data_IF_402809497625
#
_entry.id   IF_402809497625
#
_cell.length_a   1.000
_cell.length_b   1.000
_cell.length_c   1.000
_cell.angle_alpha   90.00
_cell.angle_beta   90.00
_cell.angle_gamma   90.00
#
_symmetry.space_group_name_H-M   'P 1'
#
loop_
_entity.id
_entity.type
_entity.pdbx_description
1 polymer ?
#
# COMPACT_ATOMS: atom_id res chain seq x y z
N UNK A 1 9.82 0.92 -2.37
CA UNK A 1 8.69 2.13 -2.27
C UNK A 1 7.36 1.97 -1.22
N UNK A 2 7.39 3.20 -0.52
CA UNK A 2 5.96 2.85 0.27
C UNK A 2 4.20 2.82 -1.27
N UNK A 3 4.19 2.08 -0.49
CA UNK A 3 2.83 1.53 -1.29
C UNK A 3 1.95 2.80 -1.37
N UNK A 4 1.87 3.64 0.05
CA UNK A 4 1.08 4.82 0.39
C UNK A 4 1.40 6.11 -0.59
N UNK A 5 2.75 5.91 -0.95
CA UNK A 5 3.52 7.33 -1.13
C UNK A 5 3.57 7.44 -2.87
N UNK A 6 2.98 7.45 -3.40
CA UNK A 6 3.02 7.41 -5.04
C UNK A 6 3.27 8.99 -5.24
N UNK A 7 4.76 9.21 -4.91
CA UNK A 7 5.53 10.15 -5.38
C UNK A 7 6.50 10.03 -6.46
N UNK A 8 6.91 10.61 -7.49
CA UNK A 8 7.32 10.39 -8.62
C UNK A 8 8.64 11.90 -8.96
N UNK A 9 9.65 11.24 -8.62
CA UNK A 9 10.64 12.88 -8.73
C UNK A 9 11.58 12.46 -10.02
N UNK A 10 11.15 14.06 -10.81
CA UNK A 10 12.12 13.43 -12.21
C UNK A 10 13.34 15.01 -11.70
N UNK A 11 14.93 14.35 -12.22
CA UNK A 11 15.69 15.19 -12.07
C UNK A 11 15.86 15.45 -13.43
N UNK A 12 16.44 16.33 -14.30
CA UNK A 12 17.26 16.96 -14.87
C UNK A 12 18.64 17.72 -14.83
N UNK A 13 19.29 17.89 -15.67
CA UNK A 13 20.38 19.34 -15.64
C UNK A 13 20.12 20.10 -15.13
N UNK A 14 18.75 20.66 -15.04
CA UNK A 14 18.47 22.12 -15.11
C UNK A 14 17.42 22.41 -13.89
N UNK A 15 16.07 21.03 -13.42
CA UNK A 15 15.24 21.32 -13.10
C UNK A 15 15.03 20.18 -12.57
N UNK A 16 14.47 20.12 -11.18
CA UNK A 16 14.04 19.01 -10.78
C UNK A 16 12.36 19.27 -10.23
N UNK A 17 11.55 18.12 -10.38
CA UNK A 17 10.18 18.30 -10.20
C UNK A 17 9.49 16.78 -9.25
N UNK A 18 8.90 17.50 -8.44
CA UNK A 18 7.78 16.07 -7.38
C UNK A 18 6.50 16.19 -8.11
N UNK A 19 6.18 14.95 -8.54
CA UNK A 19 4.72 15.05 -8.57
C UNK A 19 4.05 13.96 -7.92
N UNK A 20 2.92 14.37 -7.25
CA UNK A 20 2.19 13.98 -6.05
C UNK A 20 0.59 14.01 -6.36
N UNK A 21 -0.22 13.21 -5.25
CA UNK A 21 -2.14 12.86 -5.53
C UNK A 21 -2.06 14.04 -4.78
N UNK A 22 -3.35 14.52 -4.80
CA UNK A 22 -4.04 14.96 -3.92
C UNK A 22 -4.40 15.09 -2.26
N UNK A 23 -3.78 13.42 -1.96
CA UNK A 23 -3.52 13.52 -0.24
C UNK A 23 -1.95 14.02 0.32
N UNK A 24 -0.86 14.69 -0.35
CA UNK A 24 0.26 15.31 -0.23
C UNK A 24 0.22 16.71 -0.30
N UNK A 25 -0.62 17.08 -1.05
CA UNK A 25 -0.37 18.54 -1.87
C UNK A 25 -0.16 20.01 -0.44
N UNK A 26 -0.90 19.49 0.32
CA UNK A 26 -0.76 20.43 1.59
C UNK A 26 0.21 20.08 1.78
N UNK A 27 1.28 19.40 2.44
CA UNK A 27 2.33 18.36 3.34
C UNK A 27 3.56 19.31 1.84
N UNK A 28 3.35 18.31 0.83
CA UNK A 28 4.73 18.45 -0.20
C UNK A 28 4.88 20.19 -0.60
N UNK A 29 3.38 20.96 -0.57
CA UNK A 29 3.71 22.09 -0.93
C UNK A 29 4.63 23.01 0.85
N UNK A 30 4.37 22.51 1.75
CA UNK A 30 5.06 23.37 3.03
C UNK A 30 6.56 22.79 2.88
N UNK A 31 6.59 21.28 2.63
CA UNK A 31 7.85 20.79 2.29
C UNK A 31 9.09 21.22 1.36
N UNK A 32 8.51 21.73 0.55
CA UNK A 32 8.99 22.08 -0.73
C UNK A 32 9.61 23.35 -0.43
N UNK A 33 9.11 24.25 0.32
CA UNK A 33 9.42 25.62 0.55
C UNK A 33 10.44 26.53 0.59
N UNK A 34 10.97 27.12 -0.12
CA UNK A 34 12.57 26.79 -0.26
C UNK A 34 13.41 26.44 -1.17
N UNK A 35 12.92 25.47 -1.61
CA UNK A 35 13.66 24.66 -2.50
C UNK A 35 13.82 24.86 -3.95
N UNK A 36 14.24 24.24 -4.71
CA UNK A 36 14.54 24.14 -6.15
C UNK A 36 13.55 23.40 -6.66
N UNK A 37 13.02 22.51 -5.93
CA UNK A 37 12.14 21.29 -6.73
C UNK A 37 10.94 21.98 -6.89
N UNK A 38 10.38 21.82 -8.07
CA UNK A 38 9.04 22.08 -8.37
C UNK A 38 8.17 21.42 -7.92
N UNK A 39 6.59 21.66 -7.25
CA UNK A 39 5.93 20.80 -7.22
C UNK A 39 5.03 20.78 -8.26
N UNK A 40 4.41 19.13 -8.95
CA UNK A 40 3.40 19.23 -9.96
C UNK A 40 2.27 18.46 -9.27
N UNK A 41 1.21 18.87 -8.78
CA UNK A 41 -0.12 18.10 -8.41
C UNK A 41 -0.89 17.70 -9.66
N UNK A 42 -0.41 16.57 -9.26
CA UNK A 42 -1.25 15.31 -10.63
C UNK A 42 -2.79 15.28 -10.38
N UNK A 43 -3.50 15.07 -11.27
CA UNK A 43 -4.89 15.40 -11.80
C UNK A 43 -5.22 16.90 -11.66
N UNK A 44 -4.81 17.89 -11.75
CA UNK A 44 -4.75 19.40 -11.76
C UNK A 44 -4.67 20.15 -13.07
N UNK A 45 -5.51 20.62 -13.49
CA UNK A 45 -5.69 21.49 -14.52
C UNK A 45 -4.60 22.10 -15.02
N UNK A 46 -3.91 21.83 -16.54
CA UNK A 46 -2.71 22.23 -16.78
C UNK A 46 -1.29 21.92 -16.25
N UNK A 47 -1.90 20.69 -15.45
CA UNK A 47 -0.50 19.71 -14.68
C UNK A 47 0.20 18.60 -15.71
N UNK A 48 1.08 18.29 -16.39
CA UNK A 48 1.59 17.75 -17.52
C UNK A 48 1.68 16.42 -16.06
N UNK A 49 1.28 15.12 -16.47
CA UNK A 49 1.67 13.78 -16.15
C UNK A 49 3.20 13.58 -16.12
N UNK A 50 3.83 12.90 -15.45
CA UNK A 50 5.09 12.55 -15.44
C UNK A 50 5.71 12.22 -16.85
N UNK A 51 4.90 11.09 -17.37
CA UNK A 51 5.60 10.85 -18.91
C UNK A 51 4.98 11.90 -19.99
N UNK A 52 4.01 12.60 -20.29
CA UNK A 52 4.55 14.30 -20.91
C UNK A 52 5.68 14.70 -20.41
N UNK A 53 5.44 15.23 -18.92
CA UNK A 53 7.09 16.07 -18.38
C UNK A 53 8.24 15.33 -19.39
N UNK A 54 8.52 14.38 -19.22
CA UNK A 54 9.50 13.22 -19.51
C UNK A 54 9.54 13.34 -21.37
N UNK A 55 8.63 13.07 -22.11
CA UNK A 55 8.48 13.31 -23.39
C UNK A 55 8.65 14.58 -23.94
N UNK A 56 8.11 16.15 -23.35
CA UNK A 56 8.85 17.07 -23.38
C UNK A 56 9.82 17.47 -22.94
N UNK A 57 10.61 17.11 -22.27
CA UNK A 57 12.15 17.81 -21.75
C UNK A 57 13.27 16.80 -22.05
N UNK A 58 12.81 15.41 -22.74
CA UNK A 58 13.83 15.05 -23.29
C UNK A 58 14.48 14.95 -24.28
N UNK A 59 15.56 15.36 -24.42
CA UNK A 59 16.62 16.25 -26.03
C UNK A 59 16.37 15.00 -26.59
N UNK A 60 16.47 15.15 -28.28
CA UNK A 60 17.02 14.08 -28.80
C UNK A 60 18.13 13.74 -28.89
N UNK A 61 18.45 11.74 -28.91
CA UNK A 61 19.42 11.07 -28.70
C UNK A 61 20.06 11.26 -26.96
N UNK A 62 18.70 11.84 -26.02
CA UNK A 62 18.86 11.78 -24.44
C UNK A 62 18.68 10.58 -24.16
N UNK A 63 19.15 10.39 -22.56
CA UNK A 63 18.71 9.59 -21.67
C UNK A 63 18.03 9.52 -20.41
N UNK A 64 17.04 8.39 -20.70
CA UNK A 64 16.19 8.18 -19.37
C UNK A 64 17.07 7.23 -18.23
N UNK A 65 17.32 7.26 -17.16
CA UNK A 65 18.01 6.31 -16.52
C UNK A 65 17.17 6.65 -15.06
N UNK A 66 16.98 5.06 -14.46
CA UNK A 66 16.15 4.72 -13.07
C UNK A 66 16.86 3.40 -13.05
N UNK A 67 16.73 2.67 -11.63
CA UNK A 67 16.47 2.18 -10.99
C UNK A 67 15.89 0.94 -11.61
N UNK A 68 16.22 -0.22 -12.39
CA UNK A 68 15.30 -1.07 -13.28
C UNK A 68 14.55 -1.55 -12.19
N UNK A 69 15.07 -1.73 -10.81
CA UNK A 69 14.33 -2.97 -9.87
C UNK A 69 13.37 -1.97 -8.87
N UNK A 70 13.00 -0.72 -9.03
CA UNK A 70 12.20 0.43 -8.72
C UNK A 70 11.08 0.39 -9.62
N UNK A 71 10.74 0.40 -11.18
CA UNK A 71 10.21 1.02 -12.17
C UNK A 71 9.19 -0.33 -12.12
N UNK A 72 7.89 -0.22 -12.01
CA UNK A 72 7.22 -1.57 -12.78
C UNK A 72 7.69 -1.44 -14.20
N UNK A 73 7.90 -3.21 -14.90
CA UNK A 73 7.56 -3.48 -16.25
C UNK A 73 6.95 -2.42 -16.99
N UNK A 74 5.90 -2.20 -16.83
CA UNK A 74 5.03 -1.31 -17.41
C UNK A 74 5.46 -0.30 -17.85
N UNK A 75 5.36 0.49 -16.98
CA UNK A 75 6.20 1.68 -16.53
C UNK A 75 7.42 1.86 -17.74
N UNK A 76 8.38 1.37 -16.98
CA UNK A 76 9.80 0.66 -18.05
C UNK A 76 9.48 0.58 -19.55
N UNK A 77 8.87 0.20 -20.07
CA UNK A 77 8.53 -0.42 -21.26
C UNK A 77 7.75 1.08 -22.11
N UNK A 78 6.77 1.83 -21.06
CA UNK A 78 6.45 2.98 -22.18
C UNK A 78 7.33 4.14 -21.81
N UNK A 79 8.60 4.38 -20.91
CA UNK A 79 9.50 5.34 -20.71
C UNK A 79 10.59 4.96 -21.88
N UNK A 80 10.45 3.52 -22.35
CA UNK A 80 11.70 2.77 -23.51
C UNK A 80 10.93 3.53 -24.74
N UNK A 81 9.71 3.48 -24.72
CA UNK A 81 9.09 3.90 -26.10
C UNK A 81 9.05 5.67 -26.24
N UNK A 82 9.20 6.28 -25.02
CA UNK A 82 9.70 7.46 -24.99
C UNK A 82 10.47 7.81 -25.64
N UNK A 83 12.32 7.09 -24.96
CA UNK A 83 13.53 7.17 -25.30
C UNK A 83 13.34 6.88 -26.79
N UNK A 84 12.71 5.80 -27.62
CA UNK A 84 13.03 5.73 -28.85
C UNK A 84 12.63 6.64 -29.89
N UNK A 85 11.19 7.17 -29.33
CA UNK A 85 10.62 8.33 -30.29
C UNK A 85 11.83 9.60 -29.97
N UNK A 86 12.70 9.62 -29.46
CA UNK A 86 13.41 10.50 -29.36
C UNK A 86 14.90 10.20 -29.78
N UNK A 87 15.31 9.00 -30.18
CA UNK A 87 16.46 8.21 -30.92
C UNK A 87 16.94 7.91 -29.56
N UNK A 88 16.80 7.98 -27.99
CA UNK A 88 17.24 8.12 -26.90
C UNK A 88 17.66 6.82 -26.08
N UNK A 89 17.98 6.75 -24.93
CA UNK A 89 18.58 5.60 -24.67
C UNK A 89 17.38 5.64 -23.05
N UNK A 90 17.24 4.33 -22.82
CA UNK A 90 16.83 4.25 -21.59
C UNK A 90 17.78 3.83 -20.51
N UNK A 91 18.54 3.71 -19.20
CA UNK A 91 19.62 3.30 -18.57
C UNK A 91 18.63 2.61 -17.66
N UNK A 92 18.98 1.78 -16.86
CA UNK A 92 18.14 1.20 -15.96
C UNK A 92 19.08 -0.48 -15.10
N UNK A 93 20.44 -0.25 -15.31
CA UNK A 93 21.17 -1.06 -14.73
C UNK A 93 21.99 -1.03 -13.49
N UNK A 94 21.86 0.11 -13.21
CA UNK A 94 22.41 0.65 -12.11
C UNK A 94 21.24 1.72 -10.78
N UNK A 95 21.44 1.36 -9.34
CA UNK A 95 21.01 2.27 -8.53
C UNK A 95 21.54 3.57 -8.64
N UNK A 96 21.18 4.06 -9.34
CA UNK A 96 21.38 5.77 -9.18
C UNK A 96 21.77 6.59 -7.84
N UNK A 97 20.33 6.47 -6.85
CA UNK A 97 20.29 7.00 -6.07
C UNK A 97 21.25 6.26 -4.87
N UNK A 98 21.33 4.94 -4.73
CA UNK A 98 22.49 4.60 -3.70
C UNK A 98 23.77 4.70 -3.93
N UNK A 99 24.55 4.91 -5.48
CA UNK A 99 26.07 5.82 -5.64
C UNK A 99 26.33 6.84 -4.42
N UNK A 100 24.84 7.84 -4.58
CA UNK A 100 25.12 9.31 -3.76
C UNK A 100 24.22 9.28 -2.47
N UNK A 101 24.07 8.13 -1.78
CA UNK A 101 23.17 8.18 -0.81
C UNK A 101 24.27 7.45 -0.12
N UNK A 102 25.00 7.67 0.65
CA UNK A 102 26.29 6.48 1.58
C UNK A 102 25.38 5.62 2.61
N UNK A 103 24.79 6.75 3.60
CA UNK A 103 24.18 5.95 4.86
C UNK A 103 22.54 5.49 4.57
N UNK A 104 22.88 5.02 3.27
CA UNK A 104 21.49 4.28 3.21
C UNK A 104 21.50 3.21 4.08
N UNK A 105 19.96 2.40 4.36
CA UNK A 105 19.87 1.51 5.38
C UNK A 105 19.98 0.28 4.68
N UNK A 106 20.78 -1.08 5.00
CA UNK A 106 20.52 -2.01 4.52
C UNK A 106 18.97 -2.79 4.27
N UNK A 107 19.18 -3.65 3.54
CA UNK A 107 17.87 -4.51 3.21
C UNK A 107 17.64 -4.76 4.84
N UNK A 108 16.00 -4.89 5.26
CA UNK A 108 15.51 -5.39 6.13
C UNK A 108 15.63 -6.87 6.34
N UNK A 109 16.24 -7.31 7.61
CA UNK A 109 15.93 -8.99 7.92
C UNK A 109 15.00 -9.46 8.98
N UNK A 110 14.27 -8.66 9.15
CA UNK A 110 13.16 -8.66 9.98
C UNK A 110 12.89 -10.57 10.53
N UNK A 111 12.24 -11.13 11.43
CA UNK A 111 12.03 -12.42 11.73
C UNK A 111 10.87 -12.54 10.78
N UNK A 112 10.96 -13.95 10.16
CA UNK A 112 9.63 -14.79 9.41
C UNK A 112 9.23 -15.46 10.30
N UNK A 113 7.70 -15.16 10.62
CA UNK A 113 6.90 -15.99 11.17
C UNK A 113 5.73 -16.77 10.33
N UNK A 114 4.92 -17.68 11.15
CA UNK A 114 3.94 -18.60 10.46
C UNK A 114 2.23 -17.66 10.85
N UNK A 115 1.50 -17.90 9.94
CA UNK A 115 0.24 -17.42 10.30
C UNK A 115 -0.59 -19.00 10.56
N UNK A 116 -0.94 -19.19 11.29
CA UNK A 116 -1.47 -20.74 11.64
C UNK A 116 -3.13 -20.83 10.89
N UNK A 117 -2.81 -22.11 10.52
CA UNK A 117 -4.11 -22.18 10.06
C UNK A 117 -5.37 -22.01 10.47
N UNK A 118 -5.65 -21.75 12.08
CA UNK A 118 -6.25 -22.03 12.71
C UNK A 118 -7.11 -19.77 12.71
N UNK A 119 -5.88 -19.33 12.19
CA UNK A 119 -6.11 -17.93 11.63
C UNK A 119 -6.60 -17.91 10.21
N UNK A 120 -5.61 -18.28 8.91
CA UNK A 120 -5.67 -18.29 7.62
C UNK A 120 -7.16 -19.12 7.39
N UNK A 121 -7.41 -20.20 8.05
CA UNK A 121 -8.72 -20.71 7.11
C UNK A 121 -8.07 -21.75 6.33
N UNK A 122 -7.26 -21.64 5.38
CA UNK A 122 -6.53 -22.59 4.42
C UNK A 122 -5.42 -23.15 4.28
N UNK A 123 -5.16 -23.62 3.86
CA UNK A 123 -3.47 -24.59 4.56
C UNK A 123 -3.12 -23.61 2.76
N UNK A 124 -1.45 -24.05 2.85
CA UNK A 124 -0.53 -23.51 2.00
C UNK A 124 -0.86 -24.64 0.65
N UNK A 125 -0.93 -25.48 1.13
CA UNK A 125 -0.95 -26.39 0.21
C UNK A 125 -1.86 -26.24 -0.73
N UNK A 126 -3.11 -26.00 -0.23
CA UNK A 126 -4.53 -25.76 -1.12
C UNK A 126 -4.04 -24.77 -1.85
N UNK A 127 -3.82 -23.90 -1.27
CA UNK A 127 -3.69 -22.37 -2.03
C UNK A 127 -2.98 -22.46 -3.16
N UNK A 128 -1.61 -23.21 -2.68
CA UNK A 128 -0.51 -23.42 -3.62
C UNK A 128 -1.42 -24.33 -4.94
N UNK A 129 -2.34 -25.41 -4.33
CA UNK A 129 -2.93 -26.11 -5.55
C UNK A 129 -3.89 -25.56 -6.70
N UNK A 130 -4.75 -24.35 -5.39
CA UNK A 130 -5.60 -23.58 -6.01
C UNK A 130 -4.75 -22.81 -7.30
N UNK A 131 -4.11 -22.00 -7.22
CA UNK A 131 -2.80 -21.52 -8.12
C UNK A 131 -2.31 -22.03 -9.10
N UNK A 132 -2.04 -22.61 -9.17
CA UNK A 132 -1.54 -23.95 -10.30
C UNK A 132 -2.34 -24.25 -10.94
N UNK A 133 -4.17 -24.53 -10.64
CA UNK A 133 -4.78 -24.93 -11.22
C UNK A 133 -5.55 -23.50 -11.90
N UNK A 134 -5.21 -22.39 -11.50
CA UNK A 134 -5.61 -20.94 -12.46
C UNK A 134 -4.30 -20.83 -13.05
N UNK A 135 -2.99 -21.27 -13.16
CA UNK A 135 -1.88 -21.12 -14.45
C UNK A 135 -2.16 -22.27 -15.40
N UNK A 136 -2.42 -23.80 -15.09
CA UNK A 136 -3.32 -24.36 -16.37
C UNK A 136 -4.24 -23.68 -16.77
N UNK A 137 -5.18 -23.59 -16.60
CA UNK A 137 -6.18 -22.91 -17.38
C UNK A 137 -5.82 -21.54 -18.05
N UNK A 138 -4.69 -20.88 -17.96
CA UNK A 138 -4.06 -19.84 -18.42
C UNK A 138 -2.87 -20.75 -19.48
N UNK A 139 -2.93 -21.69 -19.47
CA UNK A 139 -1.61 -22.48 -19.90
C UNK A 139 0.08 -21.95 -20.07
N UNK A 140 -0.25 -21.56 -18.28
CA UNK A 140 1.05 -21.21 -18.09
C UNK A 140 2.12 -22.17 -17.51
N UNK A 141 3.37 -22.11 -17.54
CA UNK A 141 4.29 -23.50 -17.07
C UNK A 141 4.90 -22.78 -15.78
N UNK A 142 5.24 -21.37 -15.67
CA UNK A 142 5.69 -20.51 -14.60
C UNK A 142 4.59 -19.65 -14.25
N UNK A 143 4.72 -19.14 -13.08
CA UNK A 143 4.28 -17.90 -12.73
C UNK A 143 5.02 -16.98 -11.72
N UNK A 144 5.38 -16.03 -12.25
CA UNK A 144 6.88 -15.01 -11.21
C UNK A 144 5.82 -14.20 -10.17
N UNK A 145 5.93 -14.39 -9.40
CA UNK A 145 5.19 -13.12 -8.40
C UNK A 145 6.19 -12.49 -7.68
N UNK A 146 5.78 -11.09 -7.61
CA UNK A 146 6.81 -10.06 -6.97
C UNK A 146 5.70 -9.06 -5.83
N UNK A 147 4.51 -9.42 -6.23
CA UNK A 147 3.55 -8.54 -4.92
C UNK A 147 3.89 -9.51 -3.57
N UNK A 148 4.66 -8.55 -2.15
CA UNK A 148 4.97 -8.99 -1.29
C UNK A 148 3.31 -10.07 -0.75
N UNK A 149 2.37 -8.74 -0.28
CA UNK A 149 0.92 -9.25 -0.37
C UNK A 149 0.95 -10.69 -0.86
N UNK A 150 0.84 -11.21 -1.89
CA UNK A 150 0.39 -12.06 -2.20
C UNK A 150 1.47 -13.43 -1.89
N UNK A 151 2.57 -13.04 -2.02
CA UNK A 151 3.78 -14.27 -1.43
C UNK A 151 3.46 -14.30 -0.07
N UNK A 152 2.98 -13.50 0.77
CA UNK A 152 2.64 -13.91 1.73
C UNK A 152 1.45 -14.56 2.61
N UNK A 153 0.30 -14.35 1.73
CA UNK A 153 -0.95 -14.84 1.95
C UNK A 153 -0.87 -16.14 1.49
N UNK A 154 -0.52 -16.98 0.19
CA UNK A 154 0.19 -17.93 -0.85
C UNK A 154 1.04 -18.62 0.70
N UNK A 155 1.46 -18.29 1.44
CA UNK A 155 2.61 -19.09 2.20
C UNK A 155 2.22 -19.00 3.54
N UNK A 156 0.92 -18.60 4.33
CA UNK A 156 1.06 -18.32 5.11
C UNK A 156 1.92 -17.81 6.23
N UNK A 157 2.75 -16.92 5.91
CA UNK A 157 4.01 -16.63 6.20
C UNK A 157 3.65 -14.82 6.45
N UNK A 158 4.27 -13.72 7.72
CA UNK A 158 4.24 -12.93 8.02
C UNK A 158 6.17 -12.43 8.43
N UNK A 159 5.82 -10.80 8.33
CA UNK A 159 7.35 -10.90 8.42
C UNK A 159 7.08 -8.86 8.77
N UNK A 160 8.33 -8.16 9.43
CA UNK A 160 7.75 -6.91 10.06
C UNK A 160 8.81 -5.90 8.74
N UNK A 161 9.34 -6.50 7.84
CA UNK A 161 10.52 -5.72 6.73
C UNK A 161 9.88 -4.68 6.46
N UNK A 162 8.56 -3.78 6.56
CA UNK A 162 8.11 -2.63 6.25
C UNK A 162 6.95 -2.27 7.18
N UNK A 163 7.35 -1.44 7.90
CA UNK A 163 6.52 -0.60 9.21
C UNK A 163 4.92 -0.77 8.68
N UNK A 164 4.31 -1.33 9.85
CA UNK A 164 2.96 -1.64 9.73
C UNK A 164 2.53 -2.35 8.79
N UNK A 165 3.36 -2.88 8.15
CA UNK A 165 3.05 -4.17 6.91
C UNK A 165 3.49 -4.97 6.75
N UNK A 166 2.91 -6.62 7.34
CA UNK A 166 3.46 -7.54 8.05
C UNK A 166 3.66 -8.63 6.75
N UNK A 167 4.36 -8.49 5.79
CA UNK A 167 5.58 -8.80 4.78
C UNK A 167 6.78 -9.16 4.49
N UNK A 168 7.35 -9.95 3.86
CA UNK A 168 8.74 -10.22 3.62
C UNK A 168 8.79 -9.95 2.23
N UNK A 169 10.65 -8.54 2.41
CA UNK A 169 10.93 -8.65 1.23
C UNK A 169 11.22 -9.87 0.71
N UNK A 170 10.59 -10.27 -0.76
CA UNK A 170 10.94 -11.51 -1.46
C UNK A 170 10.28 -11.77 -2.69
N UNK A 171 10.76 -12.28 -3.70
CA UNK A 171 9.98 -12.88 -5.09
C UNK A 171 9.68 -14.90 -4.86
N UNK A 172 8.73 -14.90 -5.51
CA UNK A 172 8.35 -16.27 -5.72
C UNK A 172 7.95 -16.84 -7.16
N UNK A 173 8.73 -18.20 -7.34
CA UNK A 173 8.41 -18.60 -9.10
C UNK A 173 7.78 -19.90 -8.42
N UNK A 174 6.73 -19.78 -9.33
CA UNK A 174 5.83 -21.45 -9.30
C UNK A 174 5.54 -21.83 -10.07
N UNK A 175 5.86 -23.26 -10.38
CA UNK A 175 5.84 -24.40 -11.43
C UNK A 175 4.41 -25.29 -11.25
N UNK A 176 4.28 -25.99 -11.94
CA UNK A 176 3.35 -27.34 -11.44
C UNK A 176 4.01 -27.83 -10.46
N UNK A 177 5.37 -28.25 -10.79
CA UNK A 177 6.29 -29.27 -9.48
C UNK A 177 6.62 -28.56 -8.67
N UNK A 178 7.23 -27.25 -8.36
CA UNK A 178 8.23 -26.82 -7.57
C UNK A 178 7.29 -25.52 -7.04
N UNK A 179 7.84 -24.66 -6.10
CA UNK A 179 7.64 -23.42 -5.84
C UNK A 179 9.24 -23.14 -5.15
N UNK A 180 9.46 -21.96 -4.98
CA UNK A 180 10.73 -21.84 -4.98
C UNK A 180 10.30 -20.37 -4.61
N UNK A 181 11.13 -19.92 -3.38
CA UNK A 181 10.58 -18.29 -2.60
C UNK A 181 12.19 -17.60 -2.81
N UNK A 182 12.00 -16.45 -3.36
CA UNK A 182 13.68 -16.05 -3.16
C UNK A 182 14.01 -14.68 -1.95
N UNK A 183 14.37 -15.00 -0.68
CA UNK A 183 14.53 -13.87 0.21
C UNK A 183 15.56 -14.05 0.86
N UNK A 184 16.42 -13.75 1.81
CA UNK A 184 17.13 -13.09 2.64
C UNK A 184 17.26 -14.39 3.53
N UNK A 185 18.11 -15.64 3.09
CA UNK A 185 18.61 -16.67 3.96
C UNK A 185 18.62 -16.68 5.54
N UNK A 186 19.00 -15.62 5.78
CA UNK A 186 19.18 -15.40 7.33
C UNK A 186 18.04 -15.12 7.83
N UNK A 187 16.93 -15.02 7.81
CA UNK A 187 15.66 -14.90 8.31
C UNK A 187 15.26 -16.17 8.49
N UNK A 188 15.60 -17.34 7.74
CA UNK A 188 14.80 -18.56 7.44
C UNK A 188 15.55 -19.40 8.84
N UNK A 189 14.77 -19.48 10.41
CA UNK A 189 15.08 -20.29 11.17
C UNK A 189 14.78 -21.79 10.41
N UNK A 190 14.97 -22.86 11.88
CA UNK A 190 14.49 -23.77 11.64
C UNK A 190 12.87 -24.02 11.70
N UNK A 191 12.45 -23.19 12.94
CA UNK A 191 10.82 -23.48 12.74
C UNK A 191 10.48 -24.05 11.40
N UNK A 192 10.55 -22.63 10.82
CA UNK A 192 10.06 -21.83 9.03
C UNK A 192 10.50 -23.08 8.24
N UNK A 193 12.02 -22.90 8.48
CA UNK A 193 12.68 -24.28 7.64
C UNK A 193 11.87 -26.14 7.41
N UNK A 194 11.15 -26.44 8.51
CA UNK A 194 10.44 -27.48 8.99
C UNK A 194 9.36 -26.86 8.06
N UNK A 195 8.76 -26.05 7.95
CA UNK A 195 7.15 -25.65 7.93
C UNK A 195 7.66 -25.52 6.18
N UNK A 196 8.19 -25.19 5.71
CA UNK A 196 8.46 -24.65 4.15
C UNK A 196 8.78 -26.21 3.54
N UNK A 197 9.51 -27.01 4.21
CA UNK A 197 9.80 -28.66 3.65
C UNK A 197 8.55 -29.19 3.65
N UNK A 198 7.90 -29.12 4.47
CA UNK A 198 7.05 -29.46 4.93
C UNK A 198 5.18 -29.54 3.72
N UNK A 199 5.75 -28.14 3.30
CA UNK A 199 4.55 -27.57 2.30
C UNK A 199 5.39 -27.68 0.53
N UNK A 200 6.55 -28.36 0.55
CA UNK A 200 6.99 -28.52 -0.31
C UNK A 200 7.76 -27.51 -1.04
N UNK A 201 8.10 -26.59 -0.12
CA UNK A 201 8.77 -24.79 -0.73
C UNK A 201 10.22 -24.77 -0.83
N UNK A 202 11.02 -23.91 -1.86
CA UNK A 202 12.38 -24.77 -1.60
C UNK A 202 13.28 -23.17 -1.62
N UNK A 203 13.95 -22.16 -0.60
CA UNK A 203 14.28 -21.02 -0.71
C UNK A 203 15.71 -21.25 -1.74
N UNK A 204 15.92 -19.69 -1.78
CA UNK A 204 16.93 -19.53 -2.20
C UNK A 204 17.53 -17.75 -1.80
N UNK A 205 18.65 -16.85 -2.75
CA UNK A 205 18.72 -15.65 -1.72
C UNK A 205 18.26 -14.98 -2.63
N UNK A 206 17.64 -13.85 -1.96
CA UNK A 206 17.18 -12.56 -2.45
C UNK A 206 17.52 -12.90 -4.01
N UNK A 207 18.84 -12.45 -4.23
CA UNK A 207 19.10 -11.74 -5.42
C UNK A 207 18.96 -12.66 -6.90
N UNK A 208 19.51 -13.95 -5.93
CA UNK A 208 19.66 -15.51 -7.02
C UNK A 208 17.90 -15.13 -7.99
N UNK A 209 16.89 -13.79 -8.06
CA UNK A 209 15.73 -14.32 -8.25
C UNK A 209 16.29 -13.85 -9.90
N UNK A 210 17.08 -13.12 -9.93
CA UNK A 210 17.10 -12.25 -11.15
C UNK A 210 18.19 -12.85 -12.26
N UNK A 211 18.74 -13.72 -11.35
CA UNK A 211 19.79 -14.81 -12.54
C UNK A 211 18.70 -15.90 -13.10
N UNK A 212 17.78 -16.46 -11.98
CA UNK A 212 16.81 -17.84 -12.18
C UNK A 212 16.07 -17.21 -13.85
N UNK A 213 14.92 -15.86 -13.45
CA UNK A 213 14.21 -15.09 -14.58
C UNK A 213 15.35 -15.93 -15.53
N UNK A 214 16.82 -15.17 -15.90
CA UNK A 214 17.17 -15.61 -17.16
C UNK A 214 17.32 -17.18 -17.86
N UNK A 215 17.07 -18.09 -16.72
CA UNK A 215 17.11 -19.42 -17.22
C UNK A 215 15.86 -19.76 -17.94
N UNK A 216 14.79 -19.05 -17.88
CA UNK A 216 13.38 -19.72 -18.36
C UNK A 216 13.58 -19.20 -19.74
N UNK A 217 14.01 -20.37 -20.44
CA UNK A 217 13.60 -20.16 -21.91
C UNK A 217 12.83 -21.31 -22.06
N UNK A 218 11.99 -20.51 -23.71
CA UNK A 218 11.27 -21.71 -23.98
C UNK A 218 9.71 -21.59 -23.27
N UNK A 219 9.67 -21.24 -22.20
CA UNK A 219 8.86 -21.25 -21.00
C UNK A 219 7.57 -20.43 -21.06
N UNK A 220 6.47 -21.04 -20.93
CA UNK A 220 5.13 -19.94 -21.09
C UNK A 220 5.60 -19.33 -19.69
N UNK A 221 5.28 -18.05 -19.30
CA UNK A 221 5.36 -17.27 -18.21
C UNK A 221 4.28 -16.36 -18.03
N UNK A 222 3.50 -16.57 -16.74
CA UNK A 222 2.53 -15.47 -16.28
C UNK A 222 2.96 -15.12 -14.99
N UNK A 223 2.77 -13.43 -15.54
CA UNK A 223 3.71 -12.24 -14.49
C UNK A 223 2.46 -11.33 -14.51
N UNK A 224 2.66 -9.89 -13.93
CA UNK A 224 1.97 -8.84 -13.41
C UNK A 224 2.36 -7.95 -14.26
N UNK A 225 3.23 -7.38 -15.21
CA UNK A 225 4.12 -5.98 -15.40
C UNK A 225 3.50 -4.70 -14.86
N UNK A 226 2.44 -4.27 -14.14
CA UNK A 226 2.22 -3.39 -13.33
C UNK A 226 2.71 -3.56 -11.97
N UNK A 227 3.44 -5.02 -11.83
CA UNK A 227 3.85 -5.53 -10.05
C UNK A 227 5.14 -5.75 -10.55
N UNK A 228 5.62 -6.49 -11.24
CA UNK A 228 7.15 -6.81 -11.55
C UNK A 228 7.60 -5.80 -12.02
N UNK A 229 8.76 -5.75 -11.67
CA UNK A 229 10.00 -4.60 -12.19
C UNK A 229 10.70 -4.84 -13.65
N UNK A 230 10.80 -3.69 -14.07
CA UNK A 230 12.01 -3.09 -15.65
C UNK A 230 12.74 -4.93 -15.48
N UNK A 231 13.55 -4.35 -14.74
CA UNK A 231 14.99 -5.66 -14.03
C UNK A 231 14.22 -6.84 -14.63
N UNK A 232 13.46 -7.24 -14.00
CA UNK A 232 12.82 -8.56 -14.35
C UNK A 232 12.24 -8.57 -15.91
N UNK A 233 12.01 -7.46 -16.37
CA UNK A 233 11.21 -7.92 -17.34
C UNK A 233 12.24 -7.71 -18.50
N UNK A 234 13.24 -7.36 -18.47
CA UNK A 234 14.52 -7.36 -19.03
C UNK A 234 15.33 -8.49 -19.07
N UNK A 235 15.36 -8.95 -18.10
CA UNK A 235 16.06 -10.08 -17.83
C UNK A 235 15.44 -12.11 -18.08
N UNK A 236 14.18 -11.50 -18.88
CA UNK A 236 13.16 -12.43 -19.45
C UNK A 236 13.75 -12.88 -21.00
N UNK A 237 13.87 -14.31 -21.19
CA UNK A 237 14.39 -14.63 -22.66
C UNK A 237 13.64 -14.32 -23.08
N UNK A 238 14.19 -14.27 -24.71
CA UNK A 238 13.55 -13.39 -26.00
C UNK A 238 12.46 -15.02 -25.92
N UNK A 239 13.29 -15.82 -26.34
CA UNK A 239 12.40 -17.02 -26.44
C UNK A 239 11.18 -17.44 -25.20
N UNK A 240 10.79 -17.42 -24.44
CA UNK A 240 9.83 -17.14 -23.54
C UNK A 240 8.61 -16.70 -24.26
N UNK A 241 7.47 -16.92 -23.94
CA UNK A 241 6.08 -16.61 -23.73
C UNK A 241 5.63 -16.18 -22.83
N UNK A 242 5.45 -15.14 -22.76
CA UNK A 242 4.96 -13.61 -21.88
C UNK A 242 3.16 -13.62 -21.75
N UNK A 243 2.32 -14.18 -20.86
CA UNK A 243 1.08 -14.05 -20.20
C UNK A 243 1.35 -12.47 -19.51
N UNK A 244 0.99 -11.52 -19.91
CA UNK A 244 0.59 -10.02 -18.86
C UNK A 244 -0.69 -10.29 -18.46
N UNK A 245 -0.96 -10.28 -17.19
CA UNK A 245 -2.29 -10.83 -16.56
C UNK A 245 -1.90 -10.47 -15.01
N UNK A 246 -3.39 -10.23 -14.50
CA UNK A 246 -3.45 -9.87 -12.99
C UNK A 246 -2.87 -11.18 -12.40
N UNK A 247 -1.98 -11.01 -11.26
CA UNK A 247 -1.67 -12.34 -10.52
C UNK A 247 -3.23 -13.32 -9.86
N UNK A 248 -3.34 -14.47 -10.16
CA UNK A 248 -4.62 -14.84 -9.69
C UNK A 248 -4.84 -15.16 -8.19
N UNK A 249 -3.83 -14.61 -7.49
CA UNK A 249 -3.63 -14.66 -5.95
C UNK A 249 -4.53 -13.46 -5.49
N UNK A 250 -4.73 -12.04 -6.29
CA UNK A 250 -4.83 -10.82 -5.98
C UNK A 250 -6.61 -11.12 -6.03
N UNK A 251 -7.65 -11.72 -6.63
CA UNK A 251 -8.47 -12.17 -6.49
C UNK A 251 -8.81 -12.66 -5.27
N UNK A 252 -8.15 -14.74 -5.26
CA UNK A 252 -8.32 -15.18 -4.00
C UNK A 252 -8.01 -14.95 -2.50
N UNK A 253 -7.24 -14.07 -2.21
CA UNK A 253 -6.95 -13.03 -1.18
C UNK A 253 -7.91 -12.37 -1.04
N UNK A 254 -8.46 -11.63 -1.73
CA UNK A 254 -9.30 -10.59 -1.51
C UNK A 254 -10.89 -11.30 -1.01
N UNK A 255 -11.26 -12.29 -1.65
CA UNK A 255 -12.25 -13.20 -1.12
C UNK A 255 -11.95 -14.00 -0.17
N UNK A 256 -12.29 -13.40 1.07
CA UNK A 256 -12.16 -13.95 2.36
C UNK A 256 -13.14 -15.28 2.41
N UNK A 257 -12.37 -16.09 3.48
CA UNK A 257 -12.60 -17.42 4.08
C UNK A 257 -13.72 -17.49 4.99
N UNK A 258 -15.06 -18.12 5.44
CA UNK A 258 -15.15 -18.15 6.65
C UNK A 258 -14.64 -17.98 8.07
N UNK A 259 -13.15 -18.38 8.18
CA UNK A 259 -12.59 -18.42 9.67
C UNK A 259 -12.58 -17.04 9.20
N UNK A 260 -11.01 -16.59 8.10
CA UNK A 260 -11.27 -14.65 7.80
C UNK A 260 -12.22 -13.91 8.14
N UNK A 261 -13.58 -14.02 7.91
CA UNK A 261 -14.59 -13.14 8.01
C UNK A 261 -15.07 -13.48 9.57
N UNK A 262 -14.77 -15.15 10.28
CA UNK A 262 -15.45 -14.49 11.70
C UNK A 262 -14.22 -14.37 12.44
N UNK A 263 -12.89 -14.47 12.08
CA UNK A 263 -11.59 -13.72 13.20
C UNK A 263 -11.38 -11.92 12.70
N UNK A 264 -12.08 -11.56 11.53
CA UNK A 264 -11.85 -10.25 11.45
C UNK A 264 -13.17 -8.91 12.14
N UNK A 265 -14.27 -10.29 12.66
CA UNK A 265 -15.09 -9.61 13.14
C UNK A 265 -14.55 -9.45 14.63
N UNK A 266 -13.82 -10.12 15.11
CA UNK A 266 -13.25 -10.25 16.73
C UNK A 266 -12.04 -9.02 16.77
N UNK A 267 -11.22 -9.39 15.47
CA UNK A 267 -10.47 -8.16 15.62
C UNK A 267 -10.89 -6.95 15.98
N UNK A 268 -12.44 -6.20 14.68
CA UNK A 268 -12.95 -5.30 15.00
C UNK A 268 -13.28 -5.00 16.11
N UNK A 269 -13.98 -5.92 17.20
CA UNK A 269 -14.43 -6.05 18.62
C UNK A 269 -13.27 -5.09 19.20
N UNK A 270 -12.18 -5.98 19.44
CA UNK A 270 -10.93 -5.98 20.29
C UNK A 270 -10.62 -4.23 20.25
N UNK A 271 -10.65 -3.57 18.83
CA UNK A 271 -10.51 -2.82 18.30
C UNK A 271 -11.29 -1.56 18.92
N UNK A 272 -12.66 -1.73 18.79
CA UNK A 272 -13.90 -0.99 19.46
C UNK A 272 -13.92 -0.83 20.22
N UNK A 273 -12.84 -2.03 20.98
CA UNK A 273 -13.26 -1.74 22.82
C UNK A 273 -11.80 -0.08 23.26
N UNK A 274 -11.00 -0.34 22.65
CA UNK A 274 -9.99 0.04 22.59
C UNK A 274 -10.18 1.70 22.21
N UNK A 275 -11.38 2.16 21.05
CA UNK A 275 -11.34 2.64 20.62
C UNK A 275 -12.73 4.00 21.44
N UNK A 276 -13.66 2.83 21.49
CA UNK A 276 -14.45 3.51 22.84
C UNK A 276 -14.07 3.70 24.37
N UNK A 277 -12.77 3.25 24.52
CA UNK A 277 -12.25 3.60 25.61
C UNK A 277 -11.37 5.48 25.76
N UNK A 278 -10.51 4.89 24.59
CA UNK A 278 -10.02 6.31 24.13
C UNK A 278 -11.06 7.43 23.77
N UNK A 279 -12.53 7.48 23.18
CA UNK A 279 -13.38 8.15 23.28
C UNK A 279 -13.89 8.93 24.45
N UNK A 280 -14.04 7.84 25.20
CA UNK A 280 -14.36 8.50 26.51
C UNK A 280 -13.22 9.20 27.71
N UNK A 281 -12.49 8.65 27.45
CA UNK A 281 -11.23 9.30 27.86
C UNK A 281 -10.71 10.72 27.86
N UNK A 282 -10.88 11.16 26.42
CA UNK A 282 -10.69 12.06 25.43
C UNK A 282 -11.75 13.25 25.85
N UNK A 283 -13.03 12.69 26.12
CA UNK A 283 -13.93 13.57 26.20
C UNK A 283 -14.57 13.84 27.58
N UNK A 284 -13.55 13.24 28.13
CA UNK A 284 -13.92 13.77 29.75
C UNK A 284 -12.77 14.36 30.18
N UNK A 285 -11.39 14.35 29.47
CA UNK A 285 -10.18 15.13 30.04
C UNK A 285 -9.97 15.78 29.38
N UNK A 286 -10.01 16.31 28.25
CA UNK A 286 -9.91 17.33 26.97
C UNK A 286 -10.22 18.84 27.93
N UNK A 287 -8.94 19.92 27.62
CA UNK A 287 -9.17 20.91 28.04
C UNK A 287 -8.64 20.73 30.23
N UNK A 288 -8.99 20.13 30.38
CA UNK A 288 -8.51 19.49 31.95
C UNK A 288 -7.29 18.61 32.32
N UNK A 289 -6.65 18.82 31.55
CA UNK A 289 -5.43 18.03 31.83
C UNK A 289 -4.68 18.28 30.42
N UNK A 290 -3.54 18.64 30.70
CA UNK A 290 -2.55 18.99 28.72
C UNK A 290 -2.58 17.26 27.93
N UNK A 291 -3.27 17.97 26.83
CA UNK A 291 -2.89 16.99 25.43
C UNK A 291 -2.40 17.56 24.79
N UNK A 292 -1.85 16.68 23.56
CA UNK A 292 -1.64 17.18 21.98
C UNK A 292 -1.79 16.06 21.46
N UNK A 293 -1.62 16.03 19.80
CA UNK A 293 -1.63 15.67 19.04
C UNK A 293 -1.13 13.70 19.05
N UNK A 294 0.13 13.78 19.63
CA UNK A 294 1.27 12.79 19.95
C UNK A 294 0.68 12.03 21.18
N UNK A 295 0.60 12.79 22.08
CA UNK A 295 -0.18 12.14 23.59
C UNK A 295 -1.19 11.89 23.42
N UNK A 296 -2.24 12.22 22.67
CA UNK A 296 -4.05 11.73 21.88
C UNK A 296 -3.35 10.22 21.45
N UNK A 297 -2.54 10.47 20.54
CA UNK A 297 -2.30 8.94 19.76
C UNK A 297 -1.60 8.19 20.37
N UNK A 298 -0.42 8.23 21.00
CA UNK A 298 -0.11 7.21 22.13
C UNK A 298 -1.13 7.10 23.08
N UNK A 299 -2.16 7.43 23.60
CA UNK A 299 -3.08 7.02 24.68
C UNK A 299 -3.49 5.60 24.29
N UNK A 300 -4.30 6.30 22.92
CA UNK A 300 -4.96 5.36 22.27
C UNK A 300 -4.57 3.90 21.40
N UNK A 301 -2.72 4.22 20.96
CA UNK A 301 -2.16 3.22 21.26
C UNK A 301 -1.96 2.06 22.40
N UNK A 302 -1.72 2.41 23.32
CA UNK A 302 -1.39 2.23 24.63
C UNK A 302 -2.69 0.44 24.97
N UNK A 303 -4.21 1.73 24.38
CA UNK A 303 -5.65 0.76 25.05
C UNK A 303 -5.47 -0.11 24.26
N UNK A 304 -4.90 -0.32 22.68
CA UNK A 304 -4.89 -0.60 21.80
C UNK A 304 -3.58 -2.22 21.90
N UNK A 305 -2.60 -2.18 22.49
CA UNK A 305 -1.51 -2.64 23.20
C UNK A 305 -1.98 -4.02 24.54
N UNK A 306 -3.10 -3.37 25.25
CA UNK A 306 -3.58 -4.00 26.41
C UNK A 306 -4.48 -4.88 26.04
N UNK A 307 -4.93 -4.69 24.43
CA UNK A 307 -5.84 -6.14 23.39
C UNK A 307 -5.08 -6.99 23.08
N UNK A 308 -5.06 -8.60 23.32
CA UNK A 308 -4.75 -9.56 23.54
C UNK A 308 -4.82 -10.01 21.77
N UNK A 309 -3.75 -10.34 21.18
CA UNK A 309 -2.92 -10.75 19.93
C UNK A 309 -2.86 -9.45 19.04
N UNK A 310 -3.04 -8.15 19.55
CA UNK A 310 -2.66 -7.45 18.91
C UNK A 310 -0.62 -7.35 18.67
N UNK A 311 -0.58 -7.09 17.19
CA UNK A 311 0.43 -7.35 16.58
C UNK A 311 1.71 -6.31 16.39
N UNK A 312 0.60 -5.35 15.71
CA UNK A 312 1.05 -3.84 15.87
C UNK A 312 0.38 -3.36 14.95
N UNK A 313 0.26 -1.63 15.01
CA UNK A 313 -0.13 -0.87 14.11
C UNK A 313 -0.50 -1.13 12.65
N UNK A 314 -2.06 -0.87 12.44
CA UNK A 314 -1.70 -1.37 10.62
C UNK A 314 -1.60 0.15 9.80
N UNK A 315 -0.94 1.20 10.13
CA UNK A 315 -0.47 2.27 10.03
C UNK A 315 -0.11 2.90 11.14
N UNK A 316 0.37 4.31 10.83
CA UNK A 316 0.89 5.58 11.58
C UNK A 316 -0.22 6.21 11.80
N UNK A 317 -0.45 6.59 13.22
CA UNK A 317 -2.04 6.83 13.56
C UNK A 317 -1.69 8.71 13.18
N UNK A 318 -3.18 8.57 12.33
CA UNK A 318 -3.37 10.12 12.06
C UNK A 318 -4.07 10.79 13.39
N UNK A 319 -3.69 11.58 13.74
CA UNK A 319 -3.91 12.52 14.67
C UNK A 319 -4.05 14.08 14.63
N UNK A 320 -5.04 14.19 13.89
CA UNK A 320 -5.14 15.60 13.43
C UNK A 320 -6.20 16.91 14.36
N UNK A 321 -5.12 17.71 14.69
CA UNK A 321 -6.31 19.17 15.21
C UNK A 321 -6.45 20.13 14.24
N UNK A 322 -7.58 20.85 13.92
CA UNK A 322 -8.44 21.86 13.72
C UNK A 322 -7.55 21.65 12.12
N UNK A 323 -6.55 21.90 11.96
CA UNK A 323 -6.18 22.79 10.45
C UNK A 323 -5.46 21.18 9.87
N UNK A 324 -4.60 20.38 10.65
CA UNK A 324 -4.08 19.48 10.39
C UNK A 324 -5.21 18.42 10.23
N UNK A 325 -6.34 17.97 10.66
CA UNK A 325 -6.93 17.30 9.84
C UNK A 325 -7.06 17.19 8.26
N UNK A 326 -7.00 18.04 7.60
CA UNK A 326 -6.92 18.21 6.29
C UNK A 326 -6.04 17.63 5.79
N UNK A 327 -4.58 17.38 6.47
CA UNK A 327 -3.76 16.37 6.06
C UNK A 327 -4.28 15.00 5.85
N UNK A 328 -4.06 14.56 4.50
CA UNK A 328 -4.89 13.35 4.49
C UNK A 328 -4.38 11.94 4.74
N UNK A 329 -2.92 12.73 5.51
CA UNK A 329 -1.52 11.61 5.52
C UNK A 329 -0.76 12.09 7.07
N UNK A 330 -2.06 12.84 7.39
CA UNK A 330 -0.50 13.40 8.68
C UNK A 330 -0.29 12.30 9.77
N UNK A 331 1.01 12.99 10.39
CA UNK A 331 1.89 12.12 11.35
C UNK A 331 2.41 13.32 11.60
N UNK A 332 2.06 13.54 13.10
CA UNK A 332 2.35 14.56 14.14
C UNK A 332 4.03 14.26 14.56
N UNK A 333 4.65 15.08 14.45
CA UNK A 333 6.34 14.83 14.66
C UNK A 333 6.27 16.40 16.00
N UNK A 334 7.62 16.25 16.92
CA UNK A 334 7.86 16.93 17.61
C UNK A 334 7.48 18.37 17.31
N UNK A 335 7.65 18.47 16.12
CA UNK A 335 8.01 19.73 15.75
C UNK A 335 6.69 20.68 14.96
N UNK A 336 5.71 19.68 15.00
CA UNK A 336 4.26 19.85 14.41
C UNK A 336 3.19 19.46 15.67
N UNK A 337 3.45 18.76 16.76
CA UNK A 337 2.66 18.78 17.74
C UNK A 337 2.09 19.84 17.75
N UNK A 338 0.47 19.92 18.04
CA UNK A 338 -0.39 21.11 18.89
C UNK A 338 -1.16 20.79 19.53
N UNK A 339 -1.06 21.43 20.68
CA UNK A 339 -1.97 21.27 22.25
C UNK A 339 -3.32 21.28 22.13
N UNK A 340 -3.91 20.08 21.98
CA UNK A 340 -5.48 20.22 21.94
C UNK A 340 -6.32 20.46 22.98
N UNK A 341 -7.12 21.98 22.11
CA UNK A 341 -8.09 22.93 23.14
C UNK A 341 -9.72 22.18 23.17
N UNK A 342 -10.15 22.52 24.06
CA UNK A 342 -11.80 21.76 24.26
C UNK A 342 -12.74 22.80 23.21
N UNK A 343 -12.12 23.07 22.23
CA UNK A 343 -13.26 23.50 20.70
C UNK A 343 -12.75 22.70 19.64
N UNK A 344 -13.57 22.72 18.70
CA UNK A 344 -12.73 22.83 17.18
C UNK A 344 -13.04 21.01 17.09
N UNK A 345 -12.51 20.15 16.18
CA UNK A 345 -12.74 19.33 15.68
C UNK A 345 -10.93 18.32 15.81
N UNK A 346 -11.31 17.34 16.10
CA UNK A 346 -10.08 16.21 16.40
C UNK A 346 -10.76 15.09 15.30
N UNK A 347 -9.79 15.21 14.02
CA UNK A 347 -9.61 13.95 13.18
C UNK A 347 -9.26 12.60 13.52
N UNK A 348 -9.38 11.10 14.43
CA UNK A 348 -8.11 10.38 14.98
C UNK A 348 -8.45 8.88 13.54
N UNK A 349 -7.66 8.63 12.90
CA UNK A 349 -7.21 7.36 11.97
C UNK A 349 -6.44 7.02 12.56
N UNK A 350 -6.66 5.52 12.51
CA UNK A 350 -5.88 4.55 13.46
C UNK A 350 -6.41 2.99 13.05
N UNK A 351 -5.51 2.45 13.03
CA UNK A 351 -5.72 1.09 12.99
C UNK A 351 -4.79 -0.02 13.90
N UNK A 352 -4.90 -1.47 13.89
CA UNK A 352 -4.49 -2.52 14.25
C UNK A 352 -3.92 -3.41 13.61
N UNK A 353 -2.80 -4.39 13.11
CA UNK A 353 -3.08 -5.76 13.34
C UNK A 353 -2.85 -6.52 14.14
N UNK A 354 -4.17 -7.45 14.67
CA UNK A 354 -4.42 -8.81 15.27
C UNK A 354 -3.68 -9.88 14.43
N UNK A 355 -3.75 -10.75 15.41
CA UNK A 355 -3.53 -12.56 14.79
C UNK A 355 -5.04 -12.50 14.02
N UNK A 356 -5.99 -12.15 14.49
CA UNK A 356 -7.40 -12.38 13.68
C UNK A 356 -7.75 -11.47 12.99
N UNK A 357 -6.94 -10.41 12.51
CA UNK A 357 -7.24 -9.45 11.00
C UNK A 357 -6.44 -8.23 11.15
N UNK A 358 -6.79 -7.32 10.07
CA UNK A 358 -6.33 -5.74 10.17
C UNK A 358 -7.89 -4.66 10.48
N UNK A 359 -7.60 -3.99 11.10
CA UNK A 359 -8.75 -2.95 11.11
C UNK A 359 -8.07 -1.41 10.99
N UNK A 360 -9.05 -0.51 10.39
CA UNK A 360 -9.07 0.65 10.20
C UNK A 360 -10.49 1.44 10.25
N UNK A 361 -10.40 2.23 11.23
CA UNK A 361 -11.10 3.11 11.90
C UNK A 361 -10.98 4.95 11.97
N UNK A 362 -11.73 5.56 11.18
CA UNK A 362 -11.84 7.23 11.44
C UNK A 362 -12.74 7.42 12.12
N UNK A 363 -12.29 8.22 13.26
CA UNK A 363 -13.26 9.05 13.90
C UNK A 363 -13.19 10.29 13.90
N UNK A 364 -13.93 11.45 13.97
CA UNK A 364 -14.15 12.68 14.27
C UNK A 364 -14.52 13.22 15.47
N UNK A 365 -14.06 13.81 16.23
CA UNK A 365 -14.51 14.15 17.19
C UNK A 365 -14.65 15.92 17.65
N UNK A 366 -15.74 16.17 18.02
CA UNK A 366 -16.01 17.88 18.30
C UNK A 366 -15.27 17.76 20.17
N UNK A 367 -14.26 18.50 20.16
CA UNK A 367 -13.30 18.75 21.66
C UNK A 367 -14.36 19.21 22.27
N UNK A 368 -15.45 20.23 21.58
CA UNK A 368 -16.31 21.21 22.52
C UNK A 368 -17.04 22.11 21.34
N UNK A 369 -16.91 23.73 21.81
CA UNK A 369 -17.69 24.57 20.44
C UNK A 369 -17.68 24.55 19.04
N UNK A 370 -18.39 24.20 18.20
CA UNK A 370 -18.43 23.49 16.69
C UNK A 370 -19.04 25.15 16.01
N UNK A 371 -18.36 25.27 14.92
CA UNK A 371 -18.99 26.08 13.76
C UNK A 371 -20.20 25.77 13.21
N UNK A 372 -21.14 26.56 12.77
CA UNK A 372 -22.69 25.94 11.65
C UNK A 372 -21.24 25.23 10.52
N UNK A 373 -20.65 25.80 10.39
CA UNK A 373 -20.01 25.32 8.72
C UNK A 373 -19.49 23.95 9.23
N UNK A 374 -18.85 23.73 10.11
CA UNK A 374 -18.12 22.47 10.54
C UNK A 374 -19.23 21.65 10.96
N UNK A 375 -20.56 21.56 11.64
CA UNK A 375 -21.71 20.87 11.70
C UNK A 375 -22.13 20.70 10.52
N UNK A 376 -22.19 21.54 9.29
CA UNK A 376 -22.61 20.92 8.06
C UNK A 376 -21.65 19.83 6.94
N UNK A 377 -20.20 20.76 7.14
CA UNK A 377 -19.59 19.43 6.66
C UNK A 377 -19.28 18.45 7.43
N UNK A 378 -19.53 18.29 8.59
CA UNK A 378 -19.39 16.85 9.59
C UNK A 378 -20.95 16.15 8.94
N UNK A 379 -21.84 16.48 8.74
CA UNK A 379 -23.36 16.23 8.80
C UNK A 379 -22.90 15.72 6.89
N UNK A 380 -22.28 16.64 5.88
CA UNK A 380 -22.17 16.11 4.58
C UNK A 380 -21.27 14.66 4.75
N UNK A 381 -20.64 14.98 5.45
CA UNK A 381 -19.67 13.66 5.39
C UNK A 381 -20.40 12.20 5.78
N UNK A 382 -20.75 12.42 6.73
CA UNK A 382 -22.05 11.05 7.17
C UNK A 382 -23.21 10.97 6.44
N UNK A 383 -23.66 12.03 5.83
CA UNK A 383 -24.74 11.48 4.74
C UNK A 383 -23.65 10.83 3.37
N UNK A 384 -22.76 11.19 3.20
CA UNK A 384 -22.05 10.21 2.05
C UNK A 384 -21.54 9.05 2.35
N UNK A 385 -20.98 9.04 3.65
CA UNK A 385 -20.47 7.50 3.78
C UNK A 385 -22.01 6.84 3.86
N UNK A 386 -23.37 7.19 5.00
CA UNK A 386 -24.67 6.50 4.48
C UNK A 386 -25.06 6.21 3.49
N UNK A 387 -24.97 7.02 2.34
CA UNK A 387 -25.62 6.84 0.88
C UNK A 387 -24.74 5.58 0.30
N UNK A 388 -23.52 5.68 0.34
CA UNK A 388 -22.62 4.56 -0.32
C UNK A 388 -22.74 3.25 0.54
N UNK A 389 -22.66 3.05 1.69
CA UNK A 389 -23.26 2.13 2.74
C UNK A 389 -24.08 1.63 2.43
N UNK A 390 -25.63 2.29 2.12
CA UNK A 390 -26.77 1.65 1.37
C UNK A 390 -27.27 1.62 0.41
N UNK A 391 -26.18 1.94 -0.35
CA UNK A 391 -25.98 1.43 -1.94
C UNK A 391 -26.68 -0.18 -2.95
N UNK A 392 -27.74 0.48 -3.71
CA UNK A 392 -28.02 -0.65 -4.24
C UNK A 392 -27.72 -0.56 -5.97
N UNK A 393 -27.26 -1.91 -6.31
CA UNK A 393 -26.32 -1.59 -7.45
C UNK A 393 -26.32 -2.95 -8.40
N UNK A 394 -26.54 -2.35 -9.65
CA UNK A 394 -26.74 -3.67 -10.88
C UNK A 394 -25.14 -4.44 -10.76
N UNK A 395 -25.16 -5.80 -10.97
CA UNK A 395 -23.80 -6.11 -11.12
C UNK A 395 -23.05 -6.10 -12.46
N UNK A 396 -22.04 -5.80 -11.88
CA UNK A 396 -20.85 -4.71 -13.06
C UNK A 396 -20.56 -3.95 -12.92
N UNK A 397 -21.08 -2.98 -12.34
CA UNK A 397 -20.97 -1.77 -11.34
C UNK A 397 -19.74 -1.73 -10.58
N UNK A 398 -18.74 -1.37 -10.75
CA UNK A 398 -17.40 -0.72 -10.40
C UNK A 398 -17.22 -0.03 -9.32
N UNK A 399 -16.47 0.50 -8.06
CA UNK A 399 -16.05 1.33 -7.02
C UNK A 399 -16.09 2.78 -7.95
N UNK A 400 -15.73 3.13 -9.05
CA UNK A 400 -15.64 4.23 -9.75
C UNK A 400 -17.10 4.34 -10.18
N UNK A 401 -18.13 3.47 -10.36
CA UNK A 401 -19.55 4.04 -10.58
C UNK A 401 -19.66 4.72 -9.15
N UNK A 402 -19.57 3.76 -8.04
CA UNK A 402 -20.26 4.10 -6.93
C UNK A 402 -19.64 5.61 -5.74
N UNK A 403 -18.37 5.97 -6.46
CA UNK A 403 -18.00 6.82 -5.84
C UNK A 403 -18.59 8.20 -5.68
N UNK A 404 -19.37 8.08 -7.26
CA UNK A 404 -20.27 9.51 -7.09
C UNK A 404 -21.40 9.38 -6.64
N UNK A 405 -21.71 8.11 -5.73
CA UNK A 405 -22.46 8.58 -4.30
C UNK A 405 -22.47 8.66 -3.29
N UNK A 406 -20.78 8.49 -3.16
CA UNK A 406 -20.16 9.49 -1.59
C UNK A 406 -19.81 11.21 -2.16
N UNK A 407 -19.87 11.01 -3.42
CA UNK A 407 -19.43 12.70 -3.72
C UNK A 407 -20.39 13.61 -4.01
N UNK A 408 -21.39 13.27 -4.10
CA UNK A 408 -22.63 13.97 -4.70
C UNK A 408 -23.26 15.53 -3.71
N UNK A 409 -23.10 14.92 -2.40
CA UNK A 409 -23.17 15.95 -1.24
C UNK A 409 -22.20 16.39 -1.36
N UNK A 410 -21.46 16.77 -1.71
CA UNK A 410 -19.80 17.33 -1.79
C UNK A 410 -19.97 18.87 -2.75
N UNK A 411 -20.78 17.87 -4.19
CA UNK A 411 -20.75 18.49 -5.53
C UNK A 411 -21.86 19.64 -5.21
N UNK A 412 -22.58 19.35 -4.97
CA UNK A 412 -24.11 20.00 -4.67
C UNK A 412 -23.81 21.00 -3.86
N UNK A 413 -22.70 21.15 -2.80
CA UNK A 413 -22.34 22.51 -1.99
C UNK A 413 -21.02 23.08 -3.01
N UNK A 414 -20.82 22.40 -3.96
CA UNK A 414 -19.43 23.26 -5.00
C UNK A 414 -18.13 23.03 -4.03
N UNK A 415 -18.05 21.84 -3.27
CA UNK A 415 -16.97 20.86 -2.11
C UNK A 415 -16.71 19.94 -3.21
N UNK A 416 -15.40 19.25 -2.91
CA UNK A 416 -14.68 17.85 -3.23
C UNK A 416 -13.56 17.60 -1.85
N UNK A 417 -13.21 16.34 -2.14
CA UNK A 417 -12.43 15.80 -1.90
C UNK A 417 -11.26 15.18 -2.39
N UNK A 418 -10.06 15.40 -2.24
CA UNK A 418 -8.63 15.09 -3.27
C UNK A 418 -8.10 13.48 -3.14
N UNK A 419 -8.96 12.39 -2.33
CA UNK A 419 -8.75 11.37 -1.98
C UNK A 419 -9.71 10.36 -1.95
N UNK A 420 -9.42 8.65 -2.07
CA UNK A 420 -10.28 7.79 -2.53
C UNK A 420 -10.97 7.98 -1.78
N UNK A 421 -12.39 7.32 -2.07
CA UNK A 421 -13.39 7.27 -0.72
C UNK A 421 -13.77 6.15 -0.03
N UNK A 422 -13.11 4.97 -0.51
CA UNK A 422 -13.01 3.63 0.18
C UNK A 422 -12.00 2.81 -0.59
N UNK A 423 -11.32 1.50 0.70
CA UNK A 423 -10.73 0.64 -0.25
C UNK A 423 -11.18 -0.96 0.28
N UNK A 424 -10.75 -2.21 -0.03
CA UNK A 424 -10.33 -3.36 0.71
C UNK A 424 -9.75 -3.23 1.85
N UNK A 425 -9.90 -4.21 2.81
CA UNK A 425 -8.70 -4.19 3.72
C UNK A 425 -7.94 -5.66 4.13
N UNK A 426 -6.82 -5.90 3.81
CA UNK A 426 -6.06 -6.90 4.06
C UNK A 426 -6.15 -7.75 5.22
N UNK A 427 -6.22 -9.41 5.37
CA UNK A 427 -5.68 -9.92 6.94
C UNK A 427 -4.88 -10.44 7.12
N UNK A 428 -4.31 -9.27 8.17
CA UNK A 428 -3.17 -9.75 8.55
C UNK A 428 -2.17 -9.29 7.46
N UNK A 429 -2.13 -8.34 6.71
CA UNK A 429 -1.65 -7.59 5.29
C UNK A 429 -2.04 -6.18 5.62
N UNK A 430 -1.34 -5.85 4.33
CA UNK A 430 -1.67 -4.31 3.91
C UNK A 430 -3.09 -3.45 4.86
N UNK A 431 -3.20 -2.70 5.03
CA UNK A 431 -4.52 -2.28 5.52
C UNK A 431 -5.46 -1.96 3.96
N UNK A 432 -4.66 -1.20 3.15
CA UNK A 432 -5.36 -1.05 1.97
C UNK A 432 -5.03 -2.18 0.58
N UNK A 433 -5.92 -3.23 0.20
CA UNK A 433 -6.12 -4.13 -0.22
C UNK A 433 -6.88 -4.02 -1.74
N UNK A 434 -6.58 -4.22 -3.02
CA UNK A 434 -7.36 -4.11 -3.95
C UNK A 434 -7.93 -5.78 -4.30
N UNK A 435 -8.54 -6.21 -5.27
CA UNK A 435 -9.18 -5.07 -5.99
C UNK A 435 -10.04 -4.07 -5.82
N UNK A 436 -10.81 -4.06 -5.02
CA UNK A 436 -11.74 -3.16 -4.21
C UNK A 436 -11.68 -1.96 -4.36
N UNK A 437 -12.04 -1.15 -4.70
CA UNK A 437 -11.71 0.26 -4.22
C UNK A 437 -12.56 1.73 -5.27
N UNK A 438 -13.38 2.45 -4.43
CA UNK A 438 -13.83 3.36 -4.62
C UNK A 438 -13.09 4.82 -4.78
N UNK A 439 -13.46 4.77 -6.09
CA UNK A 439 -12.43 6.54 -6.68
C UNK A 439 -12.48 6.60 -7.85
N UNK A 440 -12.66 7.38 -8.60
CA UNK A 440 -12.72 8.15 -9.82
C UNK A 440 -11.57 8.02 -10.33
#
# INVERSE_FOLDING_TARGET
GDVYKRQTAVITRTKAGLWTDGRYFVQAAKQLEGTTVTLYRMGEEHVPTVDEYVEQTLKEGGTIGFDGRVVNGRWGAKLQQIAEKKHGKLYVQEDLIGQIWKDRPPMSKEPVWILDEAYSGRSTKDKLAAVREKMKEKGAEVHLLASLYDIAWLLNVRGNDISYVPVVLSYLALTQEQCIWFLQEEVVDDTLREYLQKNGITTRPYEAFYEYVKTLENQTILLNRAVVNTKICNNLPESAQIIDAEDPTLEMKAVKNETEISNTRKAHVKDAVAMCRFMYWLKKNVGKIPMTEISASDYLESLRREQEGLLDLSFDTICGYADHGAIVHYAATPESDVPLKPEGLLLVDSGGHYLEGTTDITRTFALGPVTEEMKADFTRVCRSNMNLANARFLYGCSGMNLDIIAREPFWEAGLDFKHGTGHGVGYVLNVHEGPNAFRY
#
